data_IF_162344937282
#
_entry.id   IF_162344937282
#
_cell.length_a   1.000
_cell.length_b   1.000
_cell.length_c   1.000
_cell.angle_alpha   90.00
_cell.angle_beta   90.00
_cell.angle_gamma   90.00
#
_symmetry.space_group_name_H-M   'P 1'
#
loop_
_entity.id
_entity.type
_entity.pdbx_description
1 polymer ?
#
# COMPACT_ATOMS: atom_id res chain seq x y z
N UNK A 1 -15.92 24.64 -4.57
CA UNK A 1 -14.69 24.99 -5.18
C UNK A 1 -13.70 24.74 -4.05
N UNK A 2 -12.93 24.09 -4.22
CA UNK A 2 -11.91 23.31 -3.09
C UNK A 2 -11.27 22.19 -3.57
N UNK A 3 -10.52 22.04 -5.09
CA UNK A 3 -9.43 21.26 -5.35
C UNK A 3 -9.26 21.41 -6.45
N UNK A 4 -8.10 22.75 -6.68
CA UNK A 4 -7.14 22.96 -7.70
C UNK A 4 -6.17 23.59 -7.18
N UNK A 5 -5.15 22.89 -7.01
CA UNK A 5 -4.00 22.83 -6.96
C UNK A 5 -2.85 22.92 -6.03
N UNK A 6 -2.57 22.08 -5.39
CA UNK A 6 -1.31 21.36 -4.70
C UNK A 6 -1.35 20.10 -4.60
N UNK A 7 -0.80 19.13 -5.37
CA UNK A 7 -0.13 18.07 -4.94
C UNK A 7 -1.16 16.84 -5.72
N UNK A 8 -0.56 16.36 -6.48
CA UNK A 8 -0.84 14.53 -7.50
C UNK A 8 -2.51 14.88 -7.57
N UNK A 9 -3.43 14.99 -7.92
CA UNK A 9 -4.72 15.26 -8.65
C UNK A 9 -5.73 14.78 -7.74
N UNK A 10 -5.18 15.22 -6.37
CA UNK A 10 -5.98 15.44 -5.27
C UNK A 10 -6.15 13.46 -4.64
N UNK A 11 -5.59 12.80 -5.28
CA UNK A 11 -5.03 11.44 -4.75
C UNK A 11 -4.20 11.19 -3.22
N UNK A 12 -3.51 12.17 -2.79
CA UNK A 12 -3.10 11.61 -1.70
C UNK A 12 -3.76 12.69 -0.32
N UNK A 13 -4.72 13.41 -0.81
CA UNK A 13 -6.17 13.81 0.39
C UNK A 13 -6.59 12.59 0.65
N UNK A 14 -7.12 11.80 -0.63
CA UNK A 14 -8.52 10.65 -0.21
C UNK A 14 -7.39 9.67 0.68
N UNK A 15 -6.24 9.01 0.07
CA UNK A 15 -4.99 8.31 0.91
C UNK A 15 -5.08 8.70 2.57
N UNK A 16 -4.26 9.93 2.47
CA UNK A 16 -4.61 10.51 4.01
C UNK A 16 -5.66 10.92 4.42
N UNK A 17 -6.74 11.23 4.01
CA UNK A 17 -7.76 11.39 4.50
C UNK A 17 -8.52 9.83 4.94
N UNK A 18 -8.67 8.76 4.29
CA UNK A 18 -8.74 7.00 4.55
C UNK A 18 -8.10 6.91 5.28
N UNK A 19 -6.94 6.93 6.07
CA UNK A 19 -5.97 6.60 7.21
C UNK A 19 -6.65 7.40 7.85
N UNK A 20 -7.06 8.70 8.10
CA UNK A 20 -7.20 9.49 9.09
C UNK A 20 -8.48 8.83 10.11
N UNK A 21 -9.41 8.65 9.00
CA UNK A 21 -10.99 7.85 9.11
C UNK A 21 -11.02 6.57 9.67
N UNK A 22 -9.81 5.82 9.20
CA UNK A 22 -9.61 4.40 9.77
C UNK A 22 -9.47 4.26 11.24
N UNK A 23 -8.60 5.69 12.05
CA UNK A 23 -8.17 5.98 13.15
C UNK A 23 -9.10 6.08 13.90
N UNK A 24 -9.93 7.00 13.17
CA UNK A 24 -11.43 7.44 13.89
C UNK A 24 -12.15 6.34 14.43
N UNK A 25 -12.40 5.77 13.56
CA UNK A 25 -13.33 5.06 13.59
C UNK A 25 -13.21 3.52 14.38
N UNK A 26 -11.75 3.33 14.42
CA UNK A 26 -11.13 2.06 15.32
C UNK A 26 -11.03 0.74 14.06
N UNK A 27 -11.49 0.80 12.91
CA UNK A 27 -11.51 0.34 11.31
C UNK A 27 -10.02 -0.24 10.77
N UNK A 28 -9.89 -1.11 9.76
CA UNK A 28 -8.66 -1.53 9.74
C UNK A 28 -8.37 -0.35 8.60
N UNK A 29 -7.08 0.36 8.44
CA UNK A 29 -7.01 1.16 7.09
C UNK A 29 -6.97 0.19 5.37
N UNK A 30 -7.43 0.94 4.47
CA UNK A 30 -7.12 0.67 3.23
C UNK A 30 -6.03 -0.24 2.80
N UNK A 31 -4.88 0.31 3.45
CA UNK A 31 -2.97 -0.13 3.15
C UNK A 31 -2.95 -0.78 4.49
N UNK A 32 -2.82 -1.97 4.77
CA UNK A 32 -2.52 -2.01 6.12
C UNK A 32 -0.67 -2.22 6.05
N UNK A 33 0.03 -2.59 7.28
CA UNK A 33 1.34 -2.70 7.43
C UNK A 33 2.17 -3.87 6.17
N UNK A 34 0.63 -4.71 5.61
CA UNK A 34 1.81 -5.58 4.80
C UNK A 34 1.73 -5.42 3.46
N UNK A 35 0.60 -4.72 3.05
CA UNK A 35 0.78 -3.59 2.22
C UNK A 35 1.85 -3.13 2.12
N UNK A 36 2.07 -1.99 2.63
CA UNK A 36 3.01 -0.99 2.99
C UNK A 36 4.62 -1.67 2.70
N UNK A 37 4.77 -2.86 3.25
CA UNK A 37 5.77 -2.98 3.21
C UNK A 37 6.43 -3.96 1.91
N UNK A 38 5.52 -4.21 1.70
CA UNK A 38 5.61 -5.54 -0.20
C UNK A 38 5.66 -4.18 -1.17
N UNK A 39 4.93 -3.31 -0.80
CA UNK A 39 5.09 -1.86 -1.58
C UNK A 39 6.86 -1.12 -1.60
N UNK A 40 7.05 -1.18 -0.25
CA UNK A 40 8.65 -0.40 0.21
C UNK A 40 9.69 -1.42 0.14
N UNK A 41 9.50 -2.80 0.06
CA UNK A 41 10.85 -3.78 -0.20
C UNK A 41 11.26 -3.90 -1.49
N UNK A 42 10.40 -3.05 -2.40
CA UNK A 42 10.58 -2.89 -3.84
C UNK A 42 11.99 -2.50 -4.22
N UNK A 43 12.44 -1.86 -3.21
CA UNK A 43 13.53 -0.51 -3.78
C UNK A 43 14.77 -1.54 -3.35
N UNK A 44 15.17 -1.42 -1.79
CA UNK A 44 16.46 -2.56 -1.55
C UNK A 44 16.36 -3.82 -2.09
N UNK A 45 15.40 -4.44 -2.86
CA UNK A 45 15.29 -5.80 -4.01
C UNK A 45 16.22 -5.25 -5.55
N UNK A 46 15.37 -4.11 -5.82
CA UNK A 46 15.87 -3.57 -7.05
C UNK A 46 17.11 -3.49 -6.90
N UNK A 47 17.54 -2.66 -5.87
CA UNK A 47 19.46 -2.48 -6.04
C UNK A 47 20.10 -3.86 -5.39
N UNK A 48 19.59 -5.13 -4.74
CA UNK A 48 20.31 -6.14 -4.94
C UNK A 48 20.26 -7.22 -6.08
N UNK A 49 19.25 -6.77 -6.76
CA UNK A 49 19.01 -7.45 -8.23
C UNK A 49 19.87 -6.89 -9.13
N UNK A 50 20.02 -5.46 -9.22
CA UNK A 50 21.44 -4.62 -9.95
C UNK A 50 22.76 -5.03 -9.19
N UNK A 51 23.29 -5.26 -8.48
CA UNK A 51 24.34 -5.59 -7.43
C UNK A 51 24.26 -6.87 -8.32
N UNK A 52 23.72 -7.79 -8.52
CA UNK A 52 23.54 -9.08 -8.66
C UNK A 52 23.65 -9.55 -10.41
N UNK A 53 24.04 -8.59 -11.51
CA UNK A 53 23.89 -8.38 -12.89
C UNK A 53 22.56 -8.55 -13.21
N UNK A 54 21.46 -8.30 -12.37
CA UNK A 54 20.09 -8.06 -12.84
C UNK A 54 19.43 -9.48 -12.68
N UNK A 55 19.85 -10.13 -11.86
CA UNK A 55 19.47 -11.52 -11.28
C UNK A 55 18.07 -11.64 -10.63
N UNK A 56 17.16 -12.61 -11.02
CA UNK A 56 16.05 -12.52 -9.99
C UNK A 56 16.20 -12.51 -8.65
N UNK A 57 15.55 -11.96 -8.09
CA UNK A 57 15.51 -11.91 -6.30
C UNK A 57 14.45 -12.07 -6.03
N UNK A 58 14.04 -13.03 -5.21
CA UNK A 58 13.16 -13.26 -4.54
C UNK A 58 12.35 -12.21 -3.20
N UNK A 59 11.08 -11.60 -3.37
CA UNK A 59 10.37 -11.07 -2.73
C UNK A 59 9.87 -12.11 -0.98
N UNK A 60 10.29 -11.23 0.00
CA UNK A 60 9.39 -11.66 1.18
C UNK A 60 8.04 -11.96 1.07
N UNK A 61 7.31 -13.20 1.46
CA UNK A 61 5.95 -13.20 1.84
C UNK A 61 5.84 -12.25 3.64
N UNK A 62 6.01 -11.62 3.38
CA UNK A 62 5.63 -10.56 4.98
C UNK A 62 4.43 -11.04 5.81
N UNK A 63 2.83 -11.72 4.65
CA UNK A 63 1.88 -12.35 5.39
C UNK A 63 2.28 -13.48 6.01
N UNK A 64 3.32 -14.44 5.59
CA UNK A 64 3.40 -15.66 6.15
C UNK A 64 2.41 -16.86 6.04
N UNK A 65 1.90 -16.57 4.17
CA UNK A 65 0.85 -17.22 3.83
C UNK A 65 -0.72 -17.00 3.68
N UNK A 66 -0.54 -15.46 4.81
CA UNK A 66 -2.14 -15.01 4.83
C UNK A 66 -2.81 -14.56 3.42
N UNK A 67 -2.19 -13.92 2.51
CA UNK A 67 -2.51 -13.49 1.48
C UNK A 67 -3.02 -13.99 0.79
N UNK A 68 -3.13 -15.45 0.91
CA UNK A 68 -4.02 -16.61 0.02
C UNK A 68 -5.55 -16.52 0.50
N UNK A 69 -5.85 -16.33 1.64
CA UNK A 69 -7.18 -16.32 2.65
C UNK A 69 -7.68 -14.93 3.00
N UNK A 70 -6.98 -14.01 2.57
CA UNK A 70 -6.78 -12.69 2.97
C UNK A 70 -8.62 -11.92 2.04
N UNK A 71 -9.38 -11.27 2.72
CA UNK A 71 -10.66 -10.58 1.69
C UNK A 71 -9.87 -9.81 1.37
N UNK A 72 -10.34 -9.01 0.29
CA UNK A 72 -10.06 -7.76 -0.10
C UNK A 72 -10.45 -6.70 0.55
N UNK A 73 -9.99 -5.52 0.70
CA UNK A 73 -10.50 -4.61 1.68
C UNK A 73 -10.70 -3.15 1.26
N UNK A 74 -10.05 -3.10 0.05
CA UNK A 74 -10.07 -1.80 -1.26
C UNK A 74 -10.90 -2.08 -2.16
N UNK A 75 -11.99 -1.28 -2.47
CA UNK A 75 -12.93 -1.38 -3.64
C UNK A 75 -13.84 -2.15 -3.32
N UNK A 76 -14.11 -2.42 -2.13
CA UNK A 76 -15.36 -3.63 -2.02
C UNK A 76 -16.74 -2.98 -1.75
N UNK A 77 -16.91 -1.51 -1.66
CA UNK A 77 -18.23 -0.91 -1.78
C UNK A 77 -18.02 0.36 -2.61
N UNK A 78 -19.21 1.36 -2.36
CA UNK A 78 -18.99 2.73 -2.88
C UNK A 78 -18.56 3.03 -2.08
N UNK A 79 -18.33 2.96 -0.52
CA UNK A 79 -17.99 3.40 0.25
C UNK A 79 -16.76 3.70 0.93
N UNK A 80 -15.40 3.07 0.17
CA UNK A 80 -14.24 2.88 -0.02
C UNK A 80 -13.42 3.32 -0.92
#
# INVERSE_FOLDING_TARGET
DQAVGSGHGGMDFFILRAFVESLKRNVSPPIDVYDAVSMSVICPLSEKSIRLNSASVEIPDFTRGKWKTNKPIFGVNDQS
#
